data_IF_372574632039
#
_entry.id   IF_372574632039
#
_cell.length_a   1.000
_cell.length_b   1.000
_cell.length_c   1.000
_cell.angle_alpha   90.00
_cell.angle_beta   90.00
_cell.angle_gamma   90.00
#
_symmetry.space_group_name_H-M   'P 1'
#
loop_
_entity.id
_entity.type
_entity.pdbx_description
1 polymer ?
#
# COMPACT_ATOMS: atom_id res chain seq x y z
N UNK A 1 9.95 72.92 40.80
CA UNK A 1 10.00 71.68 41.21
C UNK A 1 8.68 71.15 41.84
N UNK A 2 7.65 70.67 40.58
CA UNK A 2 6.63 70.20 41.49
C UNK A 2 6.41 68.95 42.02
N UNK A 3 5.68 69.22 43.72
CA UNK A 3 5.65 68.27 44.72
C UNK A 3 4.57 67.64 44.11
N UNK A 4 4.59 66.70 43.64
CA UNK A 4 3.67 65.56 43.40
C UNK A 4 2.83 65.18 44.92
N UNK A 5 1.44 65.10 45.01
CA UNK A 5 0.90 64.47 46.53
C UNK A 5 1.11 62.89 46.00
N UNK A 6 1.48 62.42 47.47
CA UNK A 6 1.90 60.90 47.27
C UNK A 6 1.21 60.26 46.63
N UNK A 7 -0.28 60.38 46.91
CA UNK A 7 -1.67 59.56 46.47
C UNK A 7 -1.77 59.19 45.15
N UNK A 8 -1.19 60.57 44.36
CA UNK A 8 -1.30 60.32 42.66
C UNK A 8 0.00 59.65 42.31
N UNK A 9 1.43 59.41 42.81
CA UNK A 9 2.41 58.74 42.23
C UNK A 9 2.44 57.40 42.83
N UNK A 10 1.36 56.84 44.00
CA UNK A 10 0.96 55.75 44.51
C UNK A 10 0.08 55.21 43.16
N UNK A 11 -0.99 55.82 42.31
CA UNK A 11 -1.85 55.80 41.72
C UNK A 11 -1.47 55.52 40.19
N UNK A 12 -0.49 55.99 39.72
CA UNK A 12 0.76 55.78 38.78
C UNK A 12 1.43 54.73 38.49
N UNK A 13 2.10 54.19 39.81
CA UNK A 13 3.13 53.38 40.23
C UNK A 13 2.27 52.10 39.51
N UNK A 14 0.87 52.26 40.24
CA UNK A 14 -0.12 50.95 40.17
C UNK A 14 -1.30 50.70 38.58
N UNK A 15 -1.19 51.89 38.15
CA UNK A 15 -1.41 51.68 36.79
C UNK A 15 -0.49 51.09 35.75
N UNK A 16 1.18 51.49 36.13
CA UNK A 16 1.55 50.95 35.23
C UNK A 16 1.97 49.36 35.50
N UNK A 17 2.34 48.96 37.10
CA UNK A 17 2.24 47.80 37.12
C UNK A 17 1.26 46.73 36.56
N UNK A 18 -0.19 46.86 36.67
CA UNK A 18 -0.95 46.29 36.20
C UNK A 18 -0.70 46.20 34.68
N UNK A 19 -0.27 47.22 33.97
CA UNK A 19 -0.04 47.07 32.49
C UNK A 19 1.33 46.16 31.97
N UNK A 20 2.19 46.12 33.05
CA UNK A 20 3.31 45.61 32.80
C UNK A 20 2.65 44.45 32.93
N UNK A 21 2.00 43.90 34.07
CA UNK A 21 1.19 42.11 34.13
C UNK A 21 0.68 41.99 32.97
N UNK A 22 -0.28 42.90 32.70
CA UNK A 22 -1.02 42.54 31.45
C UNK A 22 -0.51 42.27 30.09
N UNK A 23 0.70 42.84 30.00
CA UNK A 23 1.51 42.35 28.63
C UNK A 23 2.68 40.88 29.04
N UNK A 24 3.18 40.98 30.25
CA UNK A 24 3.64 39.93 30.35
C UNK A 24 2.79 38.51 30.47
N UNK A 25 1.16 38.70 31.08
CA UNK A 25 0.19 37.46 30.73
C UNK A 25 0.72 37.64 29.35
N UNK A 26 0.05 38.30 28.73
CA UNK A 26 -0.51 38.34 26.90
C UNK A 26 0.45 37.14 26.29
N UNK A 27 1.68 37.85 26.61
CA UNK A 27 3.39 37.29 25.84
C UNK A 27 3.40 35.12 26.72
N UNK A 28 2.89 35.09 27.87
CA UNK A 28 2.99 34.17 28.25
C UNK A 28 1.92 33.01 27.75
N UNK A 29 0.71 33.61 27.43
CA UNK A 29 -0.60 33.04 26.69
C UNK A 29 -0.48 32.79 25.36
N UNK A 30 0.37 33.81 24.69
CA UNK A 30 0.94 33.36 23.02
C UNK A 30 2.17 32.41 22.99
N UNK A 31 3.03 32.56 23.78
CA UNK A 31 3.57 31.37 24.23
C UNK A 31 3.32 29.94 24.09
N UNK A 32 1.92 29.39 25.27
CA UNK A 32 1.52 28.55 25.63
C UNK A 32 0.85 28.29 24.49
N UNK A 33 0.15 28.67 23.56
CA UNK A 33 -0.92 28.74 22.47
C UNK A 33 -0.07 27.99 21.29
N UNK A 34 1.03 28.97 20.99
CA UNK A 34 2.39 28.73 20.08
C UNK A 34 2.70 27.38 20.18
N UNK A 35 3.22 27.04 21.06
CA UNK A 35 3.59 26.03 21.81
C UNK A 35 2.71 24.61 22.12
N UNK A 36 1.32 24.16 21.81
CA UNK A 36 0.14 24.05 21.89
C UNK A 36 -0.09 23.47 20.21
N UNK A 37 0.13 24.52 19.60
CA UNK A 37 -0.06 24.42 17.90
C UNK A 37 1.19 23.65 17.56
N UNK A 38 2.20 23.71 18.20
CA UNK A 38 3.26 22.97 17.52
C UNK A 38 3.64 21.18 18.07
N UNK A 39 2.84 21.55 19.25
CA UNK A 39 2.60 20.05 19.58
C UNK A 39 1.40 19.18 19.26
N UNK A 40 0.62 19.66 18.62
CA UNK A 40 -0.84 19.21 18.15
C UNK A 40 -0.16 18.76 16.64
N UNK A 41 0.61 20.07 16.28
CA UNK A 41 0.96 19.04 14.44
C UNK A 41 2.04 18.47 14.50
N UNK A 42 2.87 18.49 15.44
CA UNK A 42 3.97 17.09 15.87
C UNK A 42 3.14 15.54 15.69
N UNK A 43 2.26 15.75 16.61
CA UNK A 43 1.31 14.44 17.14
C UNK A 43 0.50 13.87 15.63
N UNK A 44 0.31 15.18 15.23
CA UNK A 44 -0.93 14.95 14.17
C UNK A 44 -0.06 14.30 12.78
N UNK A 45 1.48 14.64 12.64
CA UNK A 45 2.56 14.31 11.99
C UNK A 45 2.94 13.18 12.05
N UNK A 46 2.90 12.97 13.42
CA UNK A 46 3.47 11.48 14.05
C UNK A 46 2.61 10.75 13.52
N UNK A 47 1.13 10.54 13.98
CA UNK A 47 -0.34 9.82 13.42
C UNK A 47 0.13 9.29 11.97
N UNK A 48 0.21 10.47 10.95
CA UNK A 48 -0.33 10.62 9.66
C UNK A 48 1.10 9.75 9.23
N UNK A 49 2.16 9.76 9.92
CA UNK A 49 3.32 8.92 9.03
C UNK A 49 3.09 7.30 9.73
N UNK A 50 2.96 6.95 10.30
CA UNK A 50 2.29 5.45 10.95
C UNK A 50 1.20 4.99 10.05
N UNK A 51 0.15 5.70 9.73
CA UNK A 51 -0.91 5.52 8.72
C UNK A 51 0.02 4.90 7.26
N UNK A 52 0.85 5.72 7.02
CA UNK A 52 1.35 5.62 5.53
C UNK A 52 2.60 4.54 5.91
N UNK A 53 3.20 3.99 7.31
CA UNK A 53 4.08 3.50 7.07
C UNK A 53 3.35 1.81 7.15
N UNK A 54 2.35 1.64 6.98
CA UNK A 54 1.87 0.69 7.66
C UNK A 54 0.77 -0.79 6.72
N UNK A 55 1.15 -0.38 5.34
CA UNK A 55 0.77 -1.20 4.30
C UNK A 55 1.31 -2.55 3.73
N UNK A 56 0.22 -3.56 3.62
CA UNK A 56 0.09 -4.41 3.01
C UNK A 56 0.61 -4.00 1.51
N UNK A 57 1.48 -4.32 1.21
CA UNK A 57 2.09 -4.17 -0.68
C UNK A 57 2.47 -5.81 -1.15
N UNK A 58 2.11 -6.23 -2.06
CA UNK A 58 1.85 -7.23 -2.85
C UNK A 58 2.48 -7.15 -4.29
N UNK A 59 4.17 -7.31 -4.42
CA UNK A 59 5.19 -7.61 -5.62
C UNK A 59 4.65 -9.22 -6.19
N UNK A 60 4.83 -9.21 -7.61
CA UNK A 60 4.93 -10.67 -8.08
C UNK A 60 5.60 -10.67 -9.67
N UNK A 61 6.56 -11.74 -9.93
CA UNK A 61 7.21 -11.46 -11.33
C UNK A 61 6.38 -12.92 -12.25
N UNK A 62 6.44 -12.51 -13.19
CA UNK A 62 5.54 -13.71 -13.64
C UNK A 62 6.06 -14.35 -15.47
N UNK A 63 6.21 -14.97 -15.58
CA UNK A 63 7.11 -15.20 -16.96
C UNK A 63 5.82 -16.12 -17.70
N UNK A 64 5.22 -15.65 -18.99
CA UNK A 64 4.20 -16.43 -19.46
C UNK A 64 4.84 -16.97 -20.76
N UNK A 65 4.95 -18.37 -21.21
CA UNK A 65 5.82 -18.68 -22.50
C UNK A 65 4.22 -19.75 -23.22
N UNK A 66 4.55 -19.04 -24.66
CA UNK A 66 3.37 -20.02 -25.19
C UNK A 66 3.81 -20.64 -26.25
N UNK A 67 3.64 -21.79 -26.74
CA UNK A 67 4.12 -22.62 -27.69
C UNK A 67 3.70 -24.24 -27.84
N UNK A 68 3.89 -24.70 -29.18
CA UNK A 68 3.78 -26.63 -28.74
C UNK A 68 4.80 -26.72 -27.86
N UNK A 69 4.07 -27.64 -27.40
CA UNK A 69 4.35 -28.60 -26.23
C UNK A 69 6.37 -28.72 -26.27
N UNK A 70 7.33 -28.25 -25.73
CA UNK A 70 8.00 -28.67 -25.54
C UNK A 70 8.73 -29.02 -24.28
N UNK A 71 8.87 -31.02 -24.49
CA UNK A 71 8.87 -31.80 -23.32
C UNK A 71 8.51 -33.09 -23.31
N UNK A 72 9.16 -34.20 -22.99
CA UNK A 72 8.94 -35.42 -22.75
C UNK A 72 7.61 -36.33 -23.18
N UNK A 73 6.87 -35.81 -23.41
CA UNK A 73 5.33 -36.13 -24.21
C UNK A 73 5.19 -36.12 -25.68
N UNK A 74 6.45 -36.51 -26.06
CA UNK A 74 6.55 -36.56 -27.49
C UNK A 74 5.82 -37.63 -28.34
N UNK A 75 4.35 -38.41 -27.63
CA UNK A 75 3.99 -39.28 -27.61
C UNK A 75 2.23 -38.94 -27.49
N UNK A 76 2.49 -38.01 -27.07
CA UNK A 76 0.72 -37.32 -27.39
C UNK A 76 0.91 -36.01 -28.27
N UNK A 77 1.62 -36.08 -28.74
CA UNK A 77 1.43 -34.59 -30.43
C UNK A 77 -0.19 -34.83 -30.59
N UNK A 78 -0.65 -34.47 -30.32
CA UNK A 78 -2.39 -34.36 -30.47
C UNK A 78 -1.52 -32.54 -31.68
N UNK A 79 -1.98 -33.21 -33.13
CA UNK A 79 -1.47 -32.29 -34.08
C UNK A 79 -2.58 -30.90 -34.30
N UNK A 80 -1.91 -30.08 -33.57
CA UNK A 80 -2.97 -28.60 -33.28
C UNK A 80 -3.20 -28.41 -31.98
N UNK A 81 -2.64 -28.63 -31.15
CA UNK A 81 -2.73 -28.06 -29.60
C UNK A 81 -1.48 -27.21 -29.61
N UNK A 82 -1.63 -26.22 -28.64
CA UNK A 82 -0.25 -25.74 -27.68
C UNK A 82 -0.79 -25.34 -26.11
N UNK A 83 0.20 -25.38 -25.59
CA UNK A 83 0.44 -25.03 -23.89
C UNK A 83 0.71 -23.38 -23.69
N UNK A 84 0.11 -22.76 -23.13
CA UNK A 84 0.69 -21.63 -22.24
C UNK A 84 0.54 -21.65 -20.77
N UNK A 85 2.18 -22.03 -20.66
CA UNK A 85 2.30 -21.87 -19.09
C UNK A 85 3.15 -20.63 -18.55
N UNK A 86 2.55 -20.50 -17.57
CA UNK A 86 2.69 -19.36 -16.60
C UNK A 86 3.66 -19.99 -15.52
N UNK A 87 5.26 -19.11 -15.03
CA UNK A 87 5.48 -19.44 -13.83
C UNK A 87 5.73 -18.25 -13.41
N UNK A 88 5.68 -17.99 -12.07
CA UNK A 88 5.93 -16.65 -10.91
C UNK A 88 6.58 -16.98 -9.52
N UNK A 89 6.67 -15.82 -8.74
CA UNK A 89 6.65 -15.78 -7.51
C UNK A 89 5.58 -15.00 -7.61
N UNK A 90 5.14 -14.69 -6.01
CA UNK A 90 4.74 -13.91 -5.09
C UNK A 90 5.28 -13.43 -3.61
N UNK A 91 5.35 -11.90 -3.34
CA UNK A 91 6.09 -11.70 -2.22
C UNK A 91 5.51 -10.62 -1.66
N UNK A 92 5.10 -10.01 -0.34
CA UNK A 92 4.85 -8.77 0.13
C UNK A 92 5.95 -7.90 0.73
N UNK A 93 6.57 -6.52 -0.20
CA UNK A 93 7.31 -5.95 -0.45
C UNK A 93 6.69 -4.91 0.77
N UNK A 94 5.84 -4.99 1.52
CA UNK A 94 4.84 -4.27 2.57
C UNK A 94 5.67 -4.13 4.02
N UNK A 95 5.15 -3.51 5.05
CA UNK A 95 5.70 -3.52 6.13
C UNK A 95 4.87 -4.38 7.20
N UNK A 96 3.43 -4.40 6.64
CA UNK A 96 2.63 -5.61 7.42
C UNK A 96 2.66 -6.87 6.82
N UNK A 97 2.34 -8.22 7.67
CA UNK A 97 1.95 -9.62 7.10
C UNK A 97 0.73 -9.07 6.34
N UNK A 98 1.00 -9.85 5.07
CA UNK A 98 -0.51 -10.39 4.17
C UNK A 98 -0.75 -11.92 4.33
N UNK A 99 -2.31 -11.79 4.87
CA UNK A 99 -2.81 -13.17 5.37
C UNK A 99 -3.69 -13.49 4.51
N UNK A 100 -3.76 -14.54 4.56
CA UNK A 100 -4.18 -15.57 3.50
C UNK A 100 -4.36 -15.65 2.18
N UNK A 101 -3.39 -15.18 1.73
CA UNK A 101 -2.87 -14.54 0.24
C UNK A 101 -3.55 -15.60 -0.68
N UNK A 102 -4.25 -14.88 -1.82
CA UNK A 102 -4.48 -15.96 -2.98
C UNK A 102 -4.36 -15.14 -3.96
N UNK A 103 -3.69 -16.42 -5.28
CA UNK A 103 -3.32 -15.82 -6.73
C UNK A 103 -4.00 -16.60 -7.07
N UNK A 104 -4.59 -15.94 -8.84
CA UNK A 104 -5.52 -16.28 -9.44
C UNK A 104 -4.89 -16.01 -10.71
N UNK A 105 -4.82 -17.14 -12.04
CA UNK A 105 -4.45 -16.85 -12.73
C UNK A 105 -5.45 -16.93 -13.91
N UNK A 106 -5.83 -15.68 -14.45
CA UNK A 106 -6.83 -15.82 -15.39
C UNK A 106 -6.33 -15.44 -16.72
N UNK A 107 -6.49 -16.35 -17.28
CA UNK A 107 -6.43 -17.05 -18.86
C UNK A 107 -7.43 -16.38 -19.93
N UNK A 108 -7.57 -15.50 -20.82
CA UNK A 108 -8.22 -15.09 -21.55
C UNK A 108 -8.23 -15.22 -22.78
N UNK A 109 -8.52 -16.00 -23.74
CA UNK A 109 -8.18 -16.79 -25.11
C UNK A 109 -9.63 -16.65 -25.90
N UNK A 110 -9.16 -14.96 -26.14
CA UNK A 110 -10.36 -14.51 -27.40
C UNK A 110 -10.06 -15.56 -28.90
N UNK A 111 -9.26 -16.65 -29.00
CA UNK A 111 -9.78 -16.79 -30.33
C UNK A 111 -10.95 -17.73 -30.16
N UNK A 112 -10.82 -18.78 -29.13
CA UNK A 112 -11.70 -19.61 -28.66
C UNK A 112 -13.17 -19.43 -27.41
N UNK A 113 -13.15 -17.46 -26.98
CA UNK A 113 -14.06 -17.04 -26.74
C UNK A 113 -14.36 -17.70 -25.15
N UNK A 114 -13.14 -18.48 -24.48
CA UNK A 114 -12.56 -18.90 -23.40
C UNK A 114 -12.27 -18.32 -22.31
N UNK A 115 -12.55 -18.01 -21.01
CA UNK A 115 -11.84 -17.63 -19.86
C UNK A 115 -11.64 -18.25 -18.69
N UNK A 116 -10.84 -18.58 -18.79
CA UNK A 116 -10.28 -19.83 -17.40
C UNK A 116 -9.36 -19.22 -16.47
N UNK A 117 -10.16 -19.40 -15.04
CA UNK A 117 -9.38 -19.00 -13.74
C UNK A 117 -9.00 -19.93 -13.34
N UNK A 118 -7.33 -20.05 -13.05
CA UNK A 118 -6.64 -20.93 -12.06
C UNK A 118 -6.19 -20.25 -10.54
N UNK A 119 -6.65 -20.45 -9.49
CA UNK A 119 -6.21 -20.25 -8.49
C UNK A 119 -4.91 -21.03 -8.17
N UNK A 120 -3.66 -20.73 -7.88
CA UNK A 120 -2.34 -20.91 -8.43
C UNK A 120 -1.92 -21.19 -6.68
N UNK A 121 -2.08 -20.11 -5.99
CA UNK A 121 -2.07 -20.21 -4.25
C UNK A 121 -3.23 -19.69 -3.58
N UNK A 122 -3.01 -20.30 -2.60
CA UNK A 122 -4.69 -20.30 -1.74
C UNK A 122 -4.11 -20.28 -0.19
N UNK A 123 -4.49 -19.13 0.83
CA UNK A 123 -4.23 -19.36 2.22
C UNK A 123 -2.58 -19.14 2.40
N UNK A 124 -2.03 -18.52 1.50
CA UNK A 124 -0.57 -18.23 2.03
C UNK A 124 -0.28 -17.14 2.96
N UNK A 125 0.67 -16.97 3.83
CA UNK A 125 0.83 -15.99 4.64
C UNK A 125 2.13 -15.54 4.07
N UNK A 126 2.22 -14.07 3.72
CA UNK A 126 3.26 -13.62 3.36
C UNK A 126 3.88 -12.61 4.30
N UNK A 127 5.08 -12.67 5.05
CA UNK A 127 5.76 -12.20 5.99
C UNK A 127 6.37 -11.28 4.80
N UNK A 128 6.02 -9.71 5.97
CA UNK A 128 6.32 -8.15 5.40
C UNK A 128 8.31 -8.70 4.81
N UNK A 129 8.19 -7.43 4.03
CA UNK A 129 9.64 -6.71 4.02
C UNK A 129 10.44 -8.13 2.74
N UNK A 130 9.75 -8.69 2.28
CA UNK A 130 10.30 -9.85 0.88
C UNK A 130 10.79 -10.86 1.64
N UNK A 131 10.46 -11.21 3.16
CA UNK A 131 11.12 -12.14 3.84
C UNK A 131 10.52 -13.59 3.28
N UNK A 132 9.45 -13.89 2.70
CA UNK A 132 8.99 -14.93 1.92
C UNK A 132 8.42 -15.23 0.47
N UNK A 133 8.78 -15.61 -0.31
CA UNK A 133 8.61 -15.84 -1.76
C UNK A 133 7.67 -17.33 -2.10
N UNK A 134 6.75 -17.24 -2.51
CA UNK A 134 6.27 -18.30 -3.08
C UNK A 134 5.53 -18.23 -4.46
N UNK A 135 6.50 -19.34 -4.66
CA UNK A 135 6.55 -20.00 -6.20
C UNK A 135 5.16 -20.01 -6.64
N UNK A 136 4.67 -20.19 -7.91
CA UNK A 136 3.54 -20.97 -8.33
C UNK A 136 3.96 -21.01 -10.38
N UNK A 137 2.78 -22.16 -10.30
CA UNK A 137 3.23 -22.43 -12.19
C UNK A 137 1.65 -23.25 -12.50
N UNK A 138 1.27 -22.79 -13.50
CA UNK A 138 0.17 -23.07 -14.27
C UNK A 138 0.49 -23.47 -15.26
N UNK A 139 -0.46 -24.57 -16.33
CA UNK A 139 -0.58 -24.63 -17.71
C UNK A 139 -2.00 -24.78 -18.10
N UNK A 140 -1.97 -23.61 -19.55
CA UNK A 140 -3.07 -24.04 -20.40
C UNK A 140 -2.99 -24.51 -20.99
N UNK A 141 -4.09 -25.78 -21.83
CA UNK A 141 -3.92 -26.51 -23.06
C UNK A 141 -5.37 -25.63 -23.99
N UNK A 142 -4.76 -25.14 -25.21
CA UNK A 142 -5.93 -24.89 -26.20
C UNK A 142 -5.38 -25.44 -27.93
N UNK A 143 -6.15 -25.54 -28.38
CA UNK A 143 -6.07 -25.73 -30.19
C UNK A 143 -5.33 -24.52 -30.68
N UNK A 144 -4.22 -24.67 -31.71
CA UNK A 144 -3.52 -23.83 -32.42
C UNK A 144 -4.24 -22.87 -33.46
N UNK A 145 -3.98 -21.78 -33.50
CA UNK A 145 -4.68 -20.75 -34.15
C UNK A 145 -4.00 -20.06 -35.60
N UNK A 146 -4.26 -20.18 -36.55
CA UNK A 146 -4.19 -19.49 -37.53
C UNK A 146 -4.90 -18.51 -38.26
N UNK A 147 -3.86 -16.83 -38.54
CA UNK A 147 -3.29 -16.78 -38.04
C UNK A 147 -2.84 -17.33 -36.42
N UNK A 148 -1.41 -16.96 -35.82
CA UNK A 148 -1.40 -17.62 -34.39
C UNK A 148 -1.69 -15.88 -33.66
N UNK A 149 -2.53 -16.73 -32.80
CA UNK A 149 -3.21 -15.58 -31.42
C UNK A 149 -2.30 -16.17 -30.07
N UNK A 150 -2.34 -14.85 -29.11
CA UNK A 150 -1.62 -14.72 -27.93
C UNK A 150 -3.01 -15.48 -26.82
N UNK A 151 -2.62 -15.96 -25.89
CA UNK A 151 -3.56 -15.40 -24.69
C UNK A 151 -3.13 -14.72 -23.95
N UNK A 152 -4.03 -13.49 -23.13
CA UNK A 152 -3.59 -12.76 -22.37
C UNK A 152 -3.99 -13.41 -20.76
N UNK A 153 -2.77 -13.25 -19.76
CA UNK A 153 -2.47 -14.14 -18.52
C UNK A 153 -2.99 -12.78 -17.98
N UNK A 154 -3.60 -12.59 -17.20
CA UNK A 154 -3.70 -11.74 -15.91
C UNK A 154 -3.21 -12.33 -14.32
N UNK A 155 -2.78 -11.65 -13.70
CA UNK A 155 -2.53 -12.14 -12.26
C UNK A 155 -3.47 -11.27 -11.25
N UNK A 156 -4.27 -12.04 -10.17
CA UNK A 156 -5.65 -11.25 -9.74
C UNK A 156 -4.35 -11.75 -8.46
N UNK A 157 -4.23 -10.94 -7.49
CA UNK A 157 -4.04 -11.29 -6.16
C UNK A 157 -4.59 -10.87 -5.00
N UNK A 158 -5.41 -11.36 -4.27
CA UNK A 158 -6.08 -10.79 -2.70
C UNK A 158 -5.49 -11.52 -1.62
N UNK A 159 -5.73 -11.02 -0.48
CA UNK A 159 -5.48 -10.88 0.96
C UNK A 159 -6.18 -10.49 1.38
N UNK A 160 -7.00 -11.06 3.15
CA UNK A 160 -7.67 -10.91 4.23
C UNK A 160 -7.16 -9.40 4.31
N UNK A 161 -8.23 -8.33 4.04
CA UNK A 161 -8.85 -7.19 4.78
C UNK A 161 -8.04 -6.03 3.63
N UNK A 162 -7.78 -6.98 2.30
CA UNK A 162 -7.83 -5.64 1.15
C UNK A 162 -9.35 -5.50 1.01
N UNK A 163 -9.22 -3.95 0.82
CA UNK A 163 -10.80 -3.10 0.82
C UNK A 163 -10.85 -3.26 -1.15
N UNK A 164 -11.48 -3.89 -1.12
CA UNK A 164 -12.00 -3.52 -2.51
C UNK A 164 -12.74 -2.24 -3.00
N UNK A 165 -12.20 -1.33 -3.38
CA UNK A 165 -12.48 -0.05 -4.06
C UNK A 165 -13.81 -0.18 -4.67
N UNK A 166 -14.47 -0.32 -4.18
CA UNK A 166 -16.17 0.24 -5.14
C UNK A 166 -16.14 1.82 -5.36
#
# INVERSE_FOLDING_TARGET
MEKWRNGEVEKWRSGEMERGVKHAMKRFVLGVVIAGIIFCGVLLFLQIREERESEVNIAYDVVTTQGATQGAAEKLSVSGMESVKVQGEVWNIGDKEAKNVTVTLIFTDAAHDSVVRKRVVEGADLLPKGAVRVEFDAEYFREQTVPKTEVEVEVQVDWEGKRNSS
#
